data_IF_223759220831
#
_entry.id   IF_223759220831
#
_cell.length_a   1.000
_cell.length_b   1.000
_cell.length_c   1.000
_cell.angle_alpha   90.00
_cell.angle_beta   90.00
_cell.angle_gamma   90.00
#
_symmetry.space_group_name_H-M   'P 1'
#
loop_
_entity.id
_entity.type
_entity.pdbx_description
1 polymer ?
#
# COMPACT_ATOMS: atom_id res chain seq x y z
N UNK A 1 -6.86 9.37 -16.80
CA UNK A 1 -8.39 8.62 -16.29
C UNK A 1 -7.51 8.83 -15.15
N UNK A 2 -8.12 10.16 -14.16
CA UNK A 2 -8.38 10.25 -12.26
C UNK A 2 -9.40 9.20 -12.23
N UNK A 3 -9.06 7.71 -11.29
CA UNK A 3 -9.65 7.20 -10.71
C UNK A 3 -9.67 7.59 -9.24
N UNK A 4 -10.42 8.38 -8.73
CA UNK A 4 -10.73 8.34 -7.62
C UNK A 4 -10.72 7.01 -6.28
N UNK A 5 -10.16 7.62 -5.26
CA UNK A 5 -10.18 6.81 -4.03
C UNK A 5 -11.56 6.28 -3.57
N UNK A 6 -11.69 4.67 -3.14
CA UNK A 6 -12.64 4.12 -2.75
C UNK A 6 -12.81 4.63 -1.20
N UNK A 7 -12.04 5.14 -0.91
CA UNK A 7 -11.44 4.51 0.84
C UNK A 7 -11.05 6.52 1.22
N UNK A 8 -12.28 6.97 0.83
CA UNK A 8 -12.36 8.28 1.58
C UNK A 8 -12.75 8.80 2.77
N UNK A 9 -13.33 7.84 3.56
CA UNK A 9 -13.53 8.11 4.99
C UNK A 9 -13.16 7.10 6.19
N UNK A 10 -13.23 7.39 7.31
CA UNK A 10 -12.54 6.56 8.17
C UNK A 10 -13.32 5.30 8.51
N UNK A 11 -14.79 4.86 8.08
CA UNK A 11 -15.60 4.43 8.21
C UNK A 11 -15.25 3.39 7.37
N UNK A 12 -14.95 3.49 5.74
CA UNK A 12 -14.39 3.02 4.27
C UNK A 12 -13.42 1.99 5.10
N UNK A 13 -12.64 2.65 5.54
CA UNK A 13 -10.84 1.60 5.88
C UNK A 13 -11.04 1.23 7.32
N UNK A 14 -12.24 1.74 7.78
CA UNK A 14 -12.29 0.91 9.46
C UNK A 14 -12.76 -0.66 8.62
N UNK A 15 -13.96 -0.21 8.11
CA UNK A 15 -14.60 -1.59 7.16
C UNK A 15 -14.06 -2.61 6.22
N UNK A 16 -12.72 -1.98 5.53
CA UNK A 16 -11.87 -2.29 5.08
C UNK A 16 -10.95 -3.71 5.58
N UNK A 17 -10.67 -2.70 6.79
CA UNK A 17 -9.92 -3.74 7.97
C UNK A 17 -10.42 -4.56 8.33
N UNK A 18 -11.54 -4.80 8.60
CA UNK A 18 -11.84 -5.87 9.44
C UNK A 18 -12.66 -7.02 8.04
N UNK A 19 -12.33 -6.96 6.76
CA UNK A 19 -12.03 -7.66 5.92
C UNK A 19 -11.06 -8.22 5.27
N UNK A 20 -10.04 -6.97 5.10
CA UNK A 20 -8.55 -7.36 4.93
C UNK A 20 -7.59 -7.19 5.87
N UNK A 21 -6.64 -8.34 5.63
CA UNK A 21 -5.46 -8.43 6.63
C UNK A 21 -4.53 -8.07 6.04
N UNK A 22 -3.82 -6.96 6.50
CA UNK A 22 -2.50 -6.33 5.65
C UNK A 22 -1.12 -7.03 6.26
N UNK A 23 -0.82 -7.90 7.94
CA UNK A 23 0.18 -8.72 8.43
C UNK A 23 -0.77 -10.18 8.01
N UNK A 24 0.76 -10.79 7.48
CA UNK A 24 0.67 -12.44 8.14
C UNK A 24 1.04 -12.64 9.25
N UNK A 25 2.00 -11.73 9.82
CA UNK A 25 2.39 -11.65 11.88
C UNK A 25 0.95 -11.03 12.49
N UNK A 26 1.55 -11.53 13.46
CA UNK A 26 1.29 -10.81 15.00
C UNK A 26 0.91 -9.38 14.70
N UNK A 27 1.29 -8.43 13.97
CA UNK A 27 1.98 -7.35 14.28
C UNK A 27 0.55 -6.18 13.53
N UNK A 28 -0.43 -7.12 12.69
CA UNK A 28 -1.88 -6.23 12.57
C UNK A 28 -2.11 -5.31 12.75
N UNK A 29 -1.56 -5.20 14.47
CA UNK A 29 -2.18 -3.58 15.30
C UNK A 29 -0.98 -2.55 14.96
N UNK A 30 -0.21 -3.01 14.59
CA UNK A 30 1.21 -1.69 14.28
C UNK A 30 1.12 -1.23 13.25
N UNK A 31 -0.01 -1.55 12.06
CA UNK A 31 -0.44 -1.06 10.71
C UNK A 31 -1.39 0.05 10.76
N UNK A 32 -1.24 0.95 10.81
CA UNK A 32 -2.32 2.13 10.78
C UNK A 32 -2.66 2.42 9.26
N UNK A 33 -3.60 2.51 8.95
CA UNK A 33 -4.82 3.15 8.05
C UNK A 33 -5.48 4.07 7.99
N UNK A 34 -5.29 5.00 7.01
CA UNK A 34 -5.94 6.10 6.97
C UNK A 34 -6.76 6.30 5.26
N UNK A 35 -8.08 7.10 5.88
CA UNK A 35 -8.40 7.53 4.30
C UNK A 35 -7.68 8.12 2.61
N UNK A 36 -7.87 8.06 2.09
CA UNK A 36 -7.17 8.82 1.03
C UNK A 36 -8.42 10.20 0.43
N UNK A 37 -7.73 11.46 1.21
CA UNK A 37 -8.94 12.37 0.71
C UNK A 37 -9.23 12.50 -0.77
N UNK A 38 -10.45 13.20 -1.61
CA UNK A 38 -9.90 13.19 -3.13
C UNK A 38 -9.11 14.43 -3.31
N UNK A 39 -8.87 15.23 -3.08
CA UNK A 39 -7.95 16.26 -3.31
C UNK A 39 -6.39 15.89 -3.19
N UNK A 40 -6.28 14.83 -2.06
CA UNK A 40 -5.19 14.18 -2.27
C UNK A 40 -4.33 13.24 -2.93
N UNK A 41 -2.50 14.10 -3.73
CA UNK A 41 -2.48 13.23 -4.67
C UNK A 41 -1.58 12.10 -4.00
N UNK A 42 -1.52 10.42 -4.40
CA UNK A 42 -1.35 9.62 -3.93
C UNK A 42 0.53 9.36 -4.74
N UNK A 43 0.84 10.52 -5.44
CA UNK A 43 2.52 10.40 -5.90
C UNK A 43 3.10 11.12 -4.75
N UNK A 44 2.58 11.93 -4.02
CA UNK A 44 3.37 12.71 -3.42
C UNK A 44 4.28 11.92 -2.18
N UNK A 45 5.49 12.75 -2.17
CA UNK A 45 6.14 12.47 -0.77
C UNK A 45 5.59 12.98 0.40
N UNK A 46 5.69 12.14 1.23
CA UNK A 46 5.66 12.84 3.17
C UNK A 46 6.82 12.67 3.45
N UNK A 47 7.64 14.68 3.83
CA UNK A 47 8.34 15.09 4.04
C UNK A 47 8.30 14.87 5.71
N UNK A 48 7.04 15.05 6.32
CA UNK A 48 7.15 15.09 8.01
C UNK A 48 6.59 14.07 8.67
N UNK A 49 7.23 13.78 9.57
CA UNK A 49 6.45 12.85 10.43
C UNK A 49 5.26 12.70 10.77
N UNK A 50 4.41 11.64 11.27
CA UNK A 50 4.86 9.92 10.97
C UNK A 50 5.22 10.17 9.35
N UNK A 51 5.75 9.28 8.91
CA UNK A 51 6.23 9.02 7.35
C UNK A 51 4.65 7.68 7.69
N UNK A 52 4.35 8.41 5.94
CA UNK A 52 3.52 7.10 5.47
C UNK A 52 3.77 6.67 3.88
N UNK A 53 3.62 5.90 2.93
CA UNK A 53 3.22 5.46 2.09
C UNK A 53 2.03 4.78 1.56
N UNK A 54 1.31 5.37 0.16
CA UNK A 54 0.12 4.73 -0.50
C UNK A 54 0.59 3.62 -0.81
N UNK A 55 -0.81 3.07 -0.51
CA UNK A 55 -0.59 1.25 -1.76
C UNK A 55 -1.95 1.02 -2.53
N UNK A 56 -2.47 0.79 -3.46
CA UNK A 56 -3.26 0.25 -4.29
C UNK A 56 -3.85 -0.95 -3.52
N UNK A 57 -5.17 -1.09 -2.79
CA UNK A 57 -5.76 -2.18 -2.31
C UNK A 57 -5.68 -3.51 -3.34
N UNK A 58 -6.12 -3.35 -4.17
CA UNK A 58 -5.73 -3.97 -5.56
C UNK A 58 -4.66 -4.97 -5.40
N UNK A 59 -3.22 -4.94 -4.76
CA UNK A 59 -2.30 -5.61 -5.09
C UNK A 59 -2.25 -6.72 -3.45
N UNK A 60 -2.70 -6.18 -2.89
CA UNK A 60 -2.65 -6.31 -1.51
C UNK A 60 -3.25 -8.26 -1.42
N UNK A 61 -4.51 -8.37 -1.76
CA UNK A 61 -4.94 -10.01 -1.46
C UNK A 61 -4.43 -10.35 -2.88
N UNK A 62 -4.94 -9.75 -3.71
CA UNK A 62 -4.60 -10.49 -5.18
C UNK A 62 -3.01 -11.09 -5.70
N UNK A 63 -2.23 -10.26 -5.03
CA UNK A 63 -0.85 -10.50 -5.50
C UNK A 63 -0.10 -10.77 -3.59
N UNK A 64 -0.67 -11.51 -3.05
CA UNK A 64 -0.33 -11.70 -1.65
C UNK A 64 0.56 -10.68 -0.91
N UNK A 65 0.57 -9.16 -1.41
CA UNK A 65 1.82 -8.06 -0.47
C UNK A 65 1.26 -8.03 0.57
N UNK A 66 1.94 -8.65 1.55
CA UNK A 66 1.89 -8.49 3.55
C UNK A 66 2.84 -7.21 3.46
N UNK A 67 2.56 -6.59 4.62
CA UNK A 67 3.31 -5.57 5.69
C UNK A 67 3.41 -6.48 6.86
N UNK A 68 5.32 -5.41 6.99
CA UNK A 68 6.01 -5.28 6.50
C UNK A 68 6.65 -6.05 5.14
N UNK A 69 6.71 -5.19 3.95
CA UNK A 69 7.29 -5.68 3.59
C UNK A 69 8.33 -6.76 2.98
N UNK A 70 8.67 -7.98 2.32
CA UNK A 70 10.26 -8.76 2.39
C UNK A 70 11.21 -7.84 2.04
N UNK A 71 12.12 -8.67 2.66
CA UNK A 71 13.69 -8.30 2.26
C UNK A 71 13.89 -7.86 0.89
N UNK A 72 12.97 -8.39 0.03
CA UNK A 72 13.28 -8.31 -1.32
C UNK A 72 12.60 -7.37 -2.20
N UNK A 73 11.03 -7.34 -1.79
CA UNK A 73 10.37 -6.30 -2.26
C UNK A 73 10.48 -4.95 -1.49
N UNK A 74 11.15 -4.94 -0.70
CA UNK A 74 11.91 -3.46 0.00
C UNK A 74 13.21 -3.39 -0.79
N UNK A 75 13.73 -3.80 -1.23
CA UNK A 75 15.23 -3.62 -1.90
C UNK A 75 15.01 -3.46 -3.60
N UNK A 76 14.08 -4.06 -3.92
CA UNK A 76 13.11 -3.69 -5.61
C UNK A 76 13.12 -2.21 -5.60
N UNK A 77 12.36 -1.86 -4.64
CA UNK A 77 11.33 -0.66 -4.48
C UNK A 77 12.74 0.43 -4.23
N UNK A 78 13.55 -0.11 -3.86
CA UNK A 78 15.04 0.91 -3.38
C UNK A 78 15.70 0.96 -4.62
N UNK A 79 15.92 -0.10 -5.27
CA UNK A 79 16.93 -0.10 -6.65
C UNK A 79 16.39 0.42 -7.60
N UNK A 80 14.65 0.00 -8.01
CA UNK A 80 13.99 1.19 -8.58
C UNK A 80 13.75 2.79 -8.49
N UNK A 81 13.87 3.04 -7.54
CA UNK A 81 13.64 4.14 -6.84
C UNK A 81 12.65 4.37 -6.87
N UNK A 82 10.84 3.87 -6.76
CA UNK A 82 10.04 3.92 -6.76
C UNK A 82 9.23 3.86 -5.33
N UNK A 83 8.41 4.52 -4.90
CA UNK A 83 6.88 4.34 -4.27
C UNK A 83 6.63 3.38 -4.56
N UNK A 84 5.79 2.74 -3.47
CA UNK A 84 4.91 1.57 -3.74
C UNK A 84 3.47 2.07 -4.51
N UNK A 85 2.82 3.10 -4.26
CA UNK A 85 1.98 3.28 -5.40
C UNK A 85 2.47 3.48 -6.97
N UNK A 86 3.87 3.47 -7.08
CA UNK A 86 4.33 4.30 -7.90
C UNK A 86 4.29 3.13 -9.26
N UNK A 87 4.72 1.78 -8.63
CA UNK A 87 4.55 0.81 -9.35
C UNK A 87 2.90 0.19 -9.62
N UNK A 88 2.89 0.14 -10.86
CA UNK A 88 1.32 -0.84 -11.77
C UNK A 88 1.13 -2.33 -11.30
N UNK A 89 -0.37 -2.53 -10.50
CA UNK A 89 -0.27 -4.03 -9.96
C UNK A 89 0.56 -4.65 -11.00
N UNK A 90 0.45 -4.63 -12.39
CA UNK A 90 1.50 -5.77 -12.80
C UNK A 90 2.65 -5.71 -12.75
N UNK A 91 3.58 -4.45 -12.52
CA UNK A 91 4.49 -4.69 -12.10
C UNK A 91 5.08 -5.07 -10.62
N UNK A 92 3.83 -5.09 -9.72
CA UNK A 92 4.06 -5.44 -8.79
C UNK A 92 4.15 -7.63 -8.30
N UNK A 93 3.18 -7.52 -9.76
CA UNK A 93 3.35 -8.95 -10.05
C UNK A 93 4.00 -9.24 -10.36
N UNK A 94 5.02 -9.34 -11.21
CA UNK A 94 6.31 -9.02 -11.79
C UNK A 94 7.42 -9.18 -10.68
N UNK A 95 7.60 -8.48 -9.33
CA UNK A 95 8.00 -8.15 -8.23
C UNK A 95 8.01 -9.82 -8.06
N UNK A 96 6.77 -9.90 -7.65
CA UNK A 96 6.54 -11.24 -6.68
C UNK A 96 6.68 -12.91 -7.53
N UNK A 97 6.84 -12.67 -8.92
CA UNK A 97 7.19 -14.38 -9.78
C UNK A 97 9.06 -14.11 -9.28
N UNK A 98 9.49 -13.18 -9.05
CA UNK A 98 11.30 -13.60 -8.95
C UNK A 98 11.36 -13.26 -7.24
N UNK A 99 10.51 -13.58 -6.38
CA UNK A 99 11.08 -13.80 -4.95
C UNK A 99 10.63 -15.43 -4.54
#
# INVERSE_FOLDING_TARGET
MEVPSKYTSAEMVRSFRKAVKLSNSRHEDTIITEPVREDEFVFSKNDKPPHYFYLYTGVIQPLNIWLPFTPFEAEMLKVLNVAPTQLHPNSWAFVKAFE
#
